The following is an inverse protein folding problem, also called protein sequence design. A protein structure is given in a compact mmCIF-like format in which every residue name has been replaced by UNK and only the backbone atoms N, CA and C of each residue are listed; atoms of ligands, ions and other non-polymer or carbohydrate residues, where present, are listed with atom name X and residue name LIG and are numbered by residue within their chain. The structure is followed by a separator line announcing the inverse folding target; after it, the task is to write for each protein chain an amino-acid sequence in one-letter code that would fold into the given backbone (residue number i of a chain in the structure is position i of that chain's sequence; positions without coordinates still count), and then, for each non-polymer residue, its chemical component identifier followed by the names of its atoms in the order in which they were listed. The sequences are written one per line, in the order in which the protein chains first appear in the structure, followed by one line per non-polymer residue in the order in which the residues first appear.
data_IF_228712897920
#
_entry.id   IF_228712897920
#
_cell.length_a   1.000
_cell.length_b   1.000
_cell.length_c   1.000
_cell.angle_alpha   90.00
_cell.angle_beta   90.00
_cell.angle_gamma   90.00
#
_symmetry.space_group_name_H-M   'P 1'
#
loop_
_entity.id
_entity.type
_entity.pdbx_description
1 polymer ?
#
# COMPACT_ATOMS: atom_id res chain seq x y z
N UNK A 1 -1.30 -21.05 0.75
CA UNK A 1 -2.22 -20.65 -0.41
C UNK A 1 -3.33 -21.87 -0.66
N UNK A 2 -4.43 -21.36 -0.98
CA UNK A 2 -5.37 -21.95 -1.05
C UNK A 2 -6.26 -21.25 -2.24
N UNK A 3 -7.49 -22.19 -3.08
CA UNK A 3 -7.50 -22.70 -4.50
C UNK A 3 -8.81 -21.01 -4.07
N UNK A 4 -9.54 -20.84 -2.95
CA UNK A 4 -10.36 -19.88 -2.51
C UNK A 4 -9.82 -18.33 -2.91
N UNK A 5 -8.64 -18.42 -2.28
CA UNK A 5 -7.96 -17.07 -2.85
C UNK A 5 -7.56 -16.83 -4.25
N UNK A 6 -8.25 -17.71 -5.52
CA UNK A 6 -8.29 -17.23 -6.41
C UNK A 6 -9.42 -17.07 -7.36
N UNK A 7 -10.66 -17.09 -6.44
CA UNK A 7 -11.99 -17.19 -6.93
C UNK A 7 -11.90 -16.10 -7.72
N UNK A 8 -11.66 -14.75 -7.19
CA UNK A 8 -12.10 -13.57 -7.67
C UNK A 8 -11.29 -13.63 -8.76
N UNK A 9 -10.41 -13.79 -8.83
CA UNK A 9 -9.40 -13.75 -10.00
C UNK A 9 -10.11 -14.40 -11.24
N UNK A 10 -10.18 -15.67 -11.29
CA UNK A 10 -11.29 -16.72 -12.15
C UNK A 10 -11.93 -16.15 -12.83
N UNK A 11 -12.73 -15.41 -11.75
CA UNK A 11 -14.24 -14.63 -12.57
C UNK A 11 -13.86 -12.92 -13.16
N UNK A 12 -13.43 -12.83 -12.36
CA UNK A 12 -12.46 -11.35 -13.70
C UNK A 12 -11.92 -11.89 -14.71
N UNK A 13 -10.98 -12.88 -14.80
CA UNK A 13 -10.05 -13.18 -15.83
C UNK A 13 -11.25 -13.85 -17.53
N UNK A 14 -12.15 -14.13 -16.62
CA UNK A 14 -13.19 -14.87 -17.68
C UNK A 14 -12.71 -15.66 -18.58
N UNK A 15 -12.37 -16.96 -19.04
CA UNK A 15 -11.74 -17.39 -19.80
C UNK A 15 -12.33 -18.07 -21.04
N UNK A 16 -13.98 -17.70 -20.50
CA UNK A 16 -14.62 -18.89 -21.89
C UNK A 16 -14.61 -17.50 -22.89
N UNK A 17 -14.58 -15.96 -22.32
CA UNK A 17 -15.10 -14.57 -23.09
C UNK A 17 -14.19 -13.46 -22.99
N UNK A 18 -12.91 -13.37 -23.13
CA UNK A 18 -12.55 -12.50 -22.70
C UNK A 18 -12.80 -10.78 -22.82
N UNK A 19 -13.85 -10.60 -24.04
CA UNK A 19 -14.49 -9.10 -23.86
C UNK A 19 -15.21 -9.38 -22.84
N UNK A 20 -15.84 -10.27 -21.73
CA UNK A 20 -16.61 -10.19 -21.05
C UNK A 20 -16.00 -9.44 -19.15
N UNK A 21 -14.29 -9.43 -19.68
CA UNK A 21 -13.84 -9.33 -18.86
C UNK A 21 -14.23 -7.97 -18.16
N UNK A 22 -14.66 -7.91 -16.69
CA UNK A 22 -15.13 -6.58 -15.69
C UNK A 22 -14.22 -6.25 -14.94
N UNK A 23 -13.32 -4.84 -15.23
CA UNK A 23 -12.91 -4.50 -13.91
C UNK A 23 -13.74 -4.15 -12.44
N UNK A 24 -12.78 -4.72 -11.44
CA UNK A 24 -13.25 -4.36 -10.05
C UNK A 24 -12.55 -2.92 -10.19
N UNK A 25 -11.36 -2.41 -10.55
CA UNK A 25 -11.13 -0.79 -10.57
C UNK A 25 -12.32 0.13 -11.13
N UNK A 26 -12.07 1.17 -10.19
CA UNK A 26 -13.19 2.52 -10.57
C UNK A 26 -12.41 3.66 -9.79
N UNK A 27 -13.17 4.55 -10.24
CA UNK A 27 -12.39 6.07 -9.73
C UNK A 27 -13.30 6.04 -8.26
N UNK A 28 -14.34 5.35 -8.44
CA UNK A 28 -15.51 5.42 -6.86
C UNK A 28 -14.61 3.72 -6.15
N UNK A 29 -14.34 3.10 -6.88
CA UNK A 29 -13.68 1.77 -5.82
C UNK A 29 -12.05 1.68 -6.22
N UNK A 30 -11.34 2.48 -5.99
CA UNK A 30 -9.45 2.76 -5.69
C UNK A 30 -9.01 1.31 -5.45
N UNK A 31 -9.89 0.30 -4.27
CA UNK A 31 -9.17 -1.03 -4.18
C UNK A 31 -9.28 -1.80 -5.08
N UNK A 32 -9.88 -2.03 -6.16
CA UNK A 32 -10.60 -2.93 -6.75
C UNK A 32 -9.01 -3.46 -7.12
N UNK A 33 -9.11 -4.96 -7.22
CA UNK A 33 -7.56 -5.68 -7.64
C UNK A 33 -7.59 -5.78 -9.07
N UNK A 34 -8.59 -5.72 -10.07
CA UNK A 34 -8.58 -5.81 -11.32
C UNK A 34 -8.99 -4.24 -12.37
N UNK A 35 -7.70 -3.99 -12.90
CA UNK A 35 -7.79 -2.89 -13.68
C UNK A 35 -7.00 -2.84 -15.47
N UNK A 36 -7.72 -2.41 -16.45
CA UNK A 36 -7.32 -2.67 -17.67
C UNK A 36 -6.40 -1.63 -17.57
N UNK A 37 -5.41 -1.35 -18.13
CA UNK A 37 -4.99 -0.20 -19.16
C UNK A 37 -5.03 -0.42 -20.67
N UNK A 38 -4.68 0.99 -21.55
CA UNK A 38 -4.99 1.12 -22.54
C UNK A 38 -3.39 0.76 -23.04
N UNK A 39 -2.68 0.78 -24.36
CA UNK A 39 -1.46 0.23 -24.96
C UNK A 39 -1.18 1.79 -24.40
N UNK A 40 -1.57 2.84 -24.96
CA UNK A 40 -1.34 4.04 -24.99
C UNK A 40 -0.96 4.70 -23.37
N UNK A 41 -1.39 4.08 -22.80
CA UNK A 41 -1.07 4.32 -21.40
C UNK A 41 0.27 3.43 -20.98
N UNK A 42 0.48 2.48 -21.60
CA UNK A 42 1.66 1.64 -20.89
C UNK A 42 2.64 2.56 -21.75
N UNK A 43 2.65 2.88 -23.07
CA UNK A 43 3.74 3.46 -23.97
C UNK A 43 4.44 4.38 -23.40
N UNK A 44 3.52 5.20 -22.97
CA UNK A 44 3.37 6.90 -22.06
C UNK A 44 4.38 6.85 -20.70
N UNK A 45 4.19 5.36 -20.53
CA UNK A 45 5.33 5.44 -19.04
C UNK A 45 6.70 4.97 -19.70
N UNK A 46 7.47 5.80 -18.42
CA UNK A 46 8.64 5.71 -18.38
C UNK A 46 9.65 4.14 -19.05
N UNK A 47 10.44 3.98 -20.18
CA UNK A 47 10.62 2.88 -20.31
C UNK A 47 9.27 1.88 -20.79
N UNK A 48 8.73 2.12 -21.11
CA UNK A 48 7.63 1.40 -21.30
C UNK A 48 7.04 0.04 -20.15
N UNK A 49 7.07 0.45 -18.96
CA UNK A 49 7.38 -0.29 -17.88
C UNK A 49 6.48 -1.30 -17.49
N UNK A 50 6.12 -2.34 -17.04
CA UNK A 50 4.94 -3.19 -17.19
C UNK A 50 4.95 -3.73 -15.17
N UNK A 51 5.82 -2.79 -14.86
CA UNK A 51 5.75 -2.90 -13.41
C UNK A 51 4.87 -1.70 -13.06
N UNK A 52 3.41 -2.19 -12.70
CA UNK A 52 1.94 -1.75 -12.47
C UNK A 52 1.53 -1.72 -11.38
N UNK A 53 1.98 -0.84 -10.41
CA UNK A 53 0.84 -0.94 -8.65
C UNK A 53 0.29 0.48 -8.63
N UNK A 54 -1.17 0.37 -8.40
CA UNK A 54 -1.56 1.37 -7.72
C UNK A 54 -2.67 1.30 -6.58
N UNK A 55 -2.28 -0.01 -5.88
CA UNK A 55 -2.52 -0.18 -4.68
C UNK A 55 -1.98 0.17 -3.63
N UNK A 56 -2.00 1.16 -2.94
CA UNK A 56 -1.45 1.38 -1.40
C UNK A 56 -0.96 0.50 -0.59
N UNK A 57 -0.15 -0.40 0.18
CA UNK A 57 -0.07 -1.17 0.57
C UNK A 57 0.07 -0.52 2.11
N UNK A 58 -0.69 -0.18 3.18
CA UNK A 58 -0.62 0.75 4.73
C UNK A 58 -1.74 1.38 4.59
N UNK A 59 -2.13 1.66 6.02
CA UNK A 59 -2.78 2.42 6.76
C UNK A 59 -3.06 3.46 6.01
N UNK A 60 -4.48 4.09 5.71
CA UNK A 60 -3.89 5.09 4.89
C UNK A 60 -2.97 6.21 5.71
N UNK A 61 -1.98 7.07 5.27
CA UNK A 61 -1.64 7.75 5.71
C UNK A 61 -2.68 8.70 6.13
N UNK A 62 -3.62 8.93 7.12
CA UNK A 62 -4.41 10.06 7.14
C UNK A 62 -4.03 11.08 6.90
N UNK A 63 -4.65 11.85 6.41
CA UNK A 63 -4.20 13.65 6.13
C UNK A 63 -4.12 13.95 7.93
N UNK A 64 -2.87 13.26 8.33
CA UNK A 64 -3.09 13.62 9.98
C UNK A 64 -2.51 15.23 9.93
N UNK A 65 -3.46 16.42 10.65
CA UNK A 65 -2.89 17.98 10.51
C UNK A 65 -1.46 17.58 11.08
N UNK A 66 -0.84 18.76 10.66
CA UNK A 66 0.57 19.14 11.32
C UNK A 66 1.13 19.46 12.74
N UNK A 67 -0.15 19.50 13.52
CA UNK A 67 0.03 19.64 14.94
C UNK A 67 0.29 18.38 15.29
N UNK A 68 -0.87 17.16 15.20
CA UNK A 68 -1.21 15.98 15.23
C UNK A 68 0.23 15.33 14.90
N UNK A 69 0.99 15.51 13.97
CA UNK A 69 1.59 14.86 13.54
C UNK A 69 2.88 15.45 14.41
N UNK A 70 3.43 16.74 14.69
CA UNK A 70 4.43 17.39 15.71
C UNK A 70 4.23 16.91 17.35
N UNK A 71 3.52 16.50 17.81
CA UNK A 71 3.04 15.73 18.70
C UNK A 71 3.54 14.57 18.85
N UNK A 72 2.77 13.74 17.86
CA UNK A 72 3.84 12.11 18.06
C UNK A 72 5.11 12.29 17.26
N UNK A 73 5.81 13.40 16.68
CA UNK A 73 7.21 13.10 16.62
C UNK A 73 7.69 13.46 17.88
N UNK A 74 7.13 14.45 18.67
CA UNK A 74 7.87 14.94 20.02
C UNK A 74 7.53 13.84 21.29
N UNK A 75 6.42 12.81 21.09
CA UNK A 75 5.76 11.59 21.96
C UNK A 75 6.90 10.72 21.53
N UNK A 76 7.31 10.24 20.20
CA UNK A 76 8.12 9.51 20.42
C UNK A 76 9.61 9.70 20.21
N UNK A 77 10.16 10.76 19.98
CA UNK A 77 11.11 10.83 20.37
C UNK A 77 11.69 10.98 21.92
N UNK A 78 10.82 11.53 22.99
CA UNK A 78 10.96 10.88 24.59
C UNK A 78 10.78 9.62 24.81
N UNK A 79 10.23 9.12 24.16
CA UNK A 79 10.21 7.22 24.30
C UNK A 79 11.66 6.95 24.38
N UNK A 80 12.06 6.81 22.90
CA UNK A 80 12.85 7.08 22.58
C UNK A 80 14.26 7.97 23.46
N UNK A 81 14.39 8.43 23.78
CA UNK A 81 15.43 9.44 25.06
C UNK A 81 15.20 8.30 26.08
N UNK A 82 13.75 8.30 26.88
CA UNK A 82 14.19 7.54 27.67
C UNK A 82 14.62 6.02 27.80
N UNK A 83 14.14 4.97 26.89
CA UNK A 83 14.58 4.14 26.55
C UNK A 83 16.27 4.09 26.18
N UNK A 84 16.87 4.95 25.86
CA UNK A 84 18.34 5.55 25.91
C UNK A 84 18.76 5.76 27.43
N UNK A 85 18.09 6.14 27.96
CA UNK A 85 18.68 6.74 29.57
C UNK A 85 18.63 5.08 30.31
N UNK A 86 17.32 4.45 29.74
CA UNK A 86 17.45 3.14 30.58
C UNK A 86 18.71 2.13 30.35
N UNK A 87 19.08 2.10 28.69
CA UNK A 87 19.71 1.51 28.24
C UNK A 87 21.57 2.07 28.95
N UNK A 88 21.85 3.13 29.11
CA UNK A 88 22.77 4.34 29.68
C UNK A 88 23.20 3.71 30.92
N UNK A 89 21.66 3.23 31.85
CA UNK A 89 22.33 3.03 33.67
C UNK A 89 22.62 1.29 33.53
N UNK A 90 21.75 0.49 32.51
CA UNK A 90 22.48 -0.30 32.47
C UNK A 90 24.14 -1.04 32.18
N UNK A 91 24.22 -0.11 31.75
CA UNK A 91 25.57 -0.24 30.59
C UNK A 91 26.80 0.36 31.85
N UNK A 92 26.10 1.59 32.34
CA UNK A 92 27.32 2.08 33.23
C UNK A 92 27.11 1.68 35.29
N UNK A 93 26.47 0.74 35.46
CA UNK A 93 26.32 -0.43 36.41
C UNK A 93 26.89 -1.45 36.00
N UNK A 94 28.04 -1.52 35.36
CA UNK A 94 29.34 -2.60 35.44
C UNK A 94 30.32 -1.88 35.48
#
# INVERSE_FOLDING_TARGET
MKYEHFQEFIECYCEDDFSQRKETYSAENPKGRWRKYTIEEIMARDKTSLDIAWLKQGEETEDIPLDELLENIEEKATNIMSAVEKLKLIINCK
#
